data_IF_846643442364
#
_entry.id   IF_846643442364
#
_cell.length_a   1.000
_cell.length_b   1.000
_cell.length_c   1.000
_cell.angle_alpha   90.00
_cell.angle_beta   90.00
_cell.angle_gamma   90.00
#
_symmetry.space_group_name_H-M   'P 1'
#
loop_
_entity.id
_entity.type
_entity.pdbx_description
1 polymer ?
#
# COMPACT_ATOMS: atom_id res chain seq x y z
N UNK A 1 22.33 -12.01 -8.14
CA UNK A 1 21.54 -13.11 -7.75
C UNK A 1 20.91 -13.43 -7.02
N UNK A 2 20.36 -12.56 -5.83
CA UNK A 2 19.16 -12.98 -5.25
C UNK A 2 17.98 -12.79 -5.43
N UNK A 3 17.69 -11.61 -6.61
CA UNK A 3 16.67 -10.98 -7.49
C UNK A 3 16.57 -12.10 -8.37
N UNK A 4 17.31 -12.91 -9.16
CA UNK A 4 16.99 -13.81 -10.37
C UNK A 4 16.29 -15.13 -9.58
N UNK A 5 16.54 -15.51 -8.19
CA UNK A 5 15.74 -16.54 -7.23
C UNK A 5 14.17 -16.56 -7.10
N UNK A 6 14.33 -15.10 -5.60
CA UNK A 6 12.88 -14.73 -5.68
C UNK A 6 12.43 -14.17 -6.95
N UNK A 7 12.54 -13.90 -8.02
CA UNK A 7 11.59 -13.57 -8.60
C UNK A 7 11.73 -14.48 -10.63
N UNK A 8 12.21 -15.48 -10.23
CA UNK A 8 11.99 -16.86 -11.03
C UNK A 8 10.88 -17.75 -10.82
N UNK A 9 10.13 -18.23 -12.18
CA UNK A 9 8.89 -18.28 -12.19
C UNK A 9 8.77 -19.59 -11.55
N UNK A 10 10.30 -20.66 -11.04
CA UNK A 10 10.19 -21.61 -9.91
C UNK A 10 9.40 -20.74 -8.73
N UNK A 11 10.15 -19.91 -8.33
CA UNK A 11 9.44 -19.16 -7.11
C UNK A 11 8.46 -18.98 -6.98
N UNK A 12 7.71 -18.34 -7.80
CA UNK A 12 6.38 -17.15 -8.16
C UNK A 12 5.78 -18.43 -8.25
N UNK A 13 5.99 -19.92 -8.87
CA UNK A 13 5.23 -20.97 -8.98
C UNK A 13 4.60 -21.43 -7.52
N UNK A 14 5.62 -20.92 -6.41
CA UNK A 14 4.99 -21.53 -5.16
C UNK A 14 3.72 -21.19 -4.46
N UNK A 15 3.36 -19.23 -5.24
CA UNK A 15 2.13 -18.74 -4.48
C UNK A 15 2.44 -18.32 -3.60
N UNK A 16 3.14 -18.25 -2.68
CA UNK A 16 3.71 -17.54 -1.54
C UNK A 16 2.84 -16.40 -1.18
N UNK A 17 2.00 -16.51 0.17
CA UNK A 17 1.43 -15.51 0.70
C UNK A 17 2.57 -14.12 0.97
N UNK A 18 1.79 -12.61 1.39
CA UNK A 18 3.23 -12.00 1.92
C UNK A 18 3.88 -12.10 3.04
N UNK A 19 3.06 -12.78 4.53
CA UNK A 19 4.08 -13.03 5.24
C UNK A 19 5.17 -14.03 5.05
N UNK A 20 4.73 -15.19 4.30
CA UNK A 20 5.93 -16.10 3.60
C UNK A 20 7.14 -15.12 3.11
N UNK A 21 6.72 -14.81 1.79
CA UNK A 21 7.29 -13.99 1.36
C UNK A 21 8.42 -13.24 1.90
N UNK A 22 8.21 -12.39 3.13
CA UNK A 22 8.32 -11.63 4.16
C UNK A 22 9.38 -12.58 4.79
N UNK A 23 9.31 -14.34 5.12
CA UNK A 23 9.69 -14.73 6.11
C UNK A 23 11.23 -15.31 4.79
N UNK A 24 10.81 -15.10 3.66
CA UNK A 24 12.07 -16.10 2.53
C UNK A 24 12.83 -14.47 2.92
N UNK A 25 12.51 -13.61 2.64
CA UNK A 25 13.89 -11.97 2.59
C UNK A 25 14.23 -12.17 3.81
N UNK A 26 14.07 -12.65 5.15
CA UNK A 26 14.75 -12.32 5.85
C UNK A 26 16.00 -13.71 6.03
N UNK A 27 15.12 -14.49 5.81
CA UNK A 27 16.46 -15.79 5.59
C UNK A 27 17.51 -15.82 4.79
N UNK A 28 16.83 -15.46 3.33
CA UNK A 28 17.68 -15.70 1.81
C UNK A 28 18.40 -14.22 1.78
N UNK A 29 17.92 -13.11 2.42
CA UNK A 29 19.11 -11.75 2.66
C UNK A 29 19.54 -11.47 3.99
N UNK A 30 19.46 -11.86 5.20
CA UNK A 30 19.72 -11.55 6.16
C UNK A 30 20.10 -12.70 7.00
N UNK A 31 20.01 -14.31 6.42
CA UNK A 31 20.31 -15.09 7.26
C UNK A 31 20.18 -15.25 8.41
N UNK A 32 18.57 -14.82 8.88
CA UNK A 32 17.82 -14.66 10.16
C UNK A 32 16.27 -14.74 9.82
N UNK A 33 15.86 -15.35 10.86
CA UNK A 33 14.34 -15.20 10.89
C UNK A 33 13.59 -14.16 10.84
N UNK A 34 12.34 -13.31 10.54
CA UNK A 34 12.23 -12.36 11.05
C UNK A 34 11.91 -12.23 12.28
N UNK A 35 12.23 -10.49 12.79
CA UNK A 35 11.31 -10.36 13.86
C UNK A 35 9.58 -10.27 13.85
N UNK A 36 8.72 -10.26 15.21
CA UNK A 36 7.35 -10.14 14.75
C UNK A 36 7.20 -8.86 13.80
N UNK A 37 7.22 -7.24 14.80
CA UNK A 37 7.37 -6.34 14.41
C UNK A 37 7.87 -5.79 12.96
N UNK A 38 9.00 -6.24 12.48
CA UNK A 38 9.65 -6.14 10.83
C UNK A 38 8.71 -6.79 10.03
N UNK A 39 8.33 -7.96 10.46
CA UNK A 39 7.10 -8.70 9.39
C UNK A 39 6.05 -8.42 8.98
N UNK A 40 5.61 -8.16 10.19
CA UNK A 40 4.64 -7.13 10.60
C UNK A 40 3.95 -6.08 9.64
N UNK A 41 5.01 -4.98 10.02
CA UNK A 41 5.10 -3.81 9.12
C UNK A 41 5.37 -4.30 7.61
N UNK A 42 6.43 -4.52 7.11
CA UNK A 42 6.28 -5.28 5.86
C UNK A 42 5.09 -5.65 4.97
N UNK A 43 4.42 -6.56 5.99
CA UNK A 43 3.00 -7.36 5.34
C UNK A 43 2.27 -6.32 5.40
N UNK A 44 2.24 -5.50 5.66
CA UNK A 44 1.31 -4.33 6.30
C UNK A 44 1.66 -2.98 4.75
N UNK A 45 2.79 -3.31 4.45
CA UNK A 45 3.51 -2.61 2.90
C UNK A 45 2.52 -3.06 1.65
N UNK A 46 3.32 -4.18 1.74
CA UNK A 46 2.34 -5.01 1.07
C UNK A 46 0.70 -5.36 0.39
N UNK A 47 0.29 -5.35 1.60
CA UNK A 47 -0.76 -5.17 1.62
C UNK A 47 -1.83 -4.18 1.24
N UNK A 48 -0.77 -2.52 1.38
CA UNK A 48 -1.09 -1.24 0.86
C UNK A 48 -0.58 -1.36 -0.21
N UNK A 49 -0.17 -2.56 -1.05
CA UNK A 49 -0.20 -1.97 -2.39
C UNK A 49 1.30 -2.08 -3.28
N UNK A 50 2.31 -1.58 -2.24
CA UNK A 50 3.78 -1.75 -2.86
C UNK A 50 3.65 -2.94 -3.41
N UNK A 51 4.70 -3.40 -4.47
CA UNK A 51 5.39 -4.39 -5.31
C UNK A 51 6.34 -5.27 -4.22
N UNK A 52 6.12 -6.63 -4.64
CA UNK A 52 7.02 -7.17 -3.87
C UNK A 52 8.65 -6.83 -4.08
N UNK A 53 8.75 -6.20 -5.16
CA UNK A 53 9.91 -5.60 -5.52
C UNK A 53 10.72 -4.25 -5.11
N UNK A 54 9.38 -3.93 -4.21
CA UNK A 54 9.82 -2.80 -3.49
C UNK A 54 10.37 -2.98 -2.36
N UNK A 55 9.53 -4.08 -1.91
CA UNK A 55 10.08 -4.72 -0.24
C UNK A 55 11.16 -5.20 -0.64
N UNK A 56 11.45 -6.24 -1.52
CA UNK A 56 12.77 -6.20 -1.84
C UNK A 56 13.85 -5.34 -1.99
N UNK A 57 13.50 -4.07 -2.82
CA UNK A 57 14.83 -2.93 -2.70
C UNK A 57 15.02 -2.50 -1.36
N UNK A 58 14.03 -2.32 -0.86
CA UNK A 58 13.94 -1.91 0.80
C UNK A 58 15.10 -2.54 1.81
N UNK A 59 14.81 -4.09 1.33
CA UNK A 59 15.92 -5.17 2.20
C UNK A 59 17.15 -5.00 1.71
N UNK A 60 17.30 -5.00 0.47
CA UNK A 60 18.77 -4.84 -0.10
C UNK A 60 19.12 -3.41 -0.03
N UNK A 61 18.69 -2.17 0.05
CA UNK A 61 18.87 -1.02 0.57
C UNK A 61 19.33 -0.58 1.43
N UNK A 62 18.79 -1.86 3.09
CA UNK A 62 18.89 -1.62 4.49
C UNK A 62 20.84 -1.49 4.66
N UNK A 63 20.90 -1.33 6.20
CA UNK A 63 21.83 -1.06 6.82
C UNK A 63 22.65 -2.07 7.04
N UNK A 64 21.52 -3.46 7.70
CA UNK A 64 21.88 -4.50 7.39
C UNK A 64 22.68 -5.45 6.53
N UNK A 65 22.09 -5.03 5.60
CA UNK A 65 22.29 -6.06 4.13
C UNK A 65 23.50 -5.20 3.59
N UNK A 66 24.00 -3.56 3.80
CA UNK A 66 24.98 -3.41 3.29
C UNK A 66 26.20 -3.81 4.32
N UNK A 67 26.35 -4.27 5.57
CA UNK A 67 26.65 -5.02 6.68
C UNK A 67 27.60 -5.95 6.01
N UNK A 68 26.30 -7.13 5.96
CA UNK A 68 26.61 -8.39 5.07
C UNK A 68 27.46 -8.31 3.77
N UNK A 69 27.04 -7.69 3.19
CA UNK A 69 27.84 -7.77 1.87
C UNK A 69 29.22 -7.20 1.89
N UNK A 70 29.28 -6.20 2.74
CA UNK A 70 30.62 -6.18 3.05
C UNK A 70 31.20 -6.92 3.77
N UNK A 71 30.82 -7.76 4.72
CA UNK A 71 31.60 -8.72 5.56
C UNK A 71 32.26 -9.82 4.76
N UNK A 72 31.03 -9.81 3.51
CA UNK A 72 31.26 -11.30 2.93
C UNK A 72 32.64 -10.43 1.34
N UNK A 73 32.30 -9.59 1.55
CA UNK A 73 33.42 -8.79 0.53
C UNK A 73 32.79 -8.83 -1.08
N UNK A 74 30.69 -8.74 -1.47
CA UNK A 74 30.46 -8.76 -2.03
C UNK A 74 29.87 -7.65 -2.15
N UNK A 75 29.67 -7.11 -3.95
CA UNK A 75 28.87 -5.77 -4.21
C UNK A 75 27.34 -6.33 -3.89
N UNK A 76 26.83 -5.15 -3.39
CA UNK A 76 25.00 -5.14 -2.88
C UNK A 76 24.70 -4.87 -4.24
N UNK A 77 24.98 -4.41 -5.13
CA UNK A 77 24.08 -4.13 -6.45
C UNK A 77 22.85 -2.99 -6.47
N UNK A 78 22.28 -2.65 -7.57
CA UNK A 78 20.93 -1.85 -6.98
C UNK A 78 19.51 -2.29 -7.96
N UNK A 79 18.80 -1.75 -7.23
CA UNK A 79 17.12 -2.15 -7.56
C UNK A 79 16.58 -1.15 -7.99
N UNK A 80 15.72 -1.16 -9.17
CA UNK A 80 15.34 -0.43 -9.80
C UNK A 80 13.87 -0.20 -10.01
N UNK A 81 13.18 0.86 -9.20
CA UNK A 81 11.50 0.19 -8.87
C UNK A 81 11.32 1.38 -10.42
N UNK A 82 9.94 0.67 -11.03
CA UNK A 82 9.64 0.82 -12.26
C UNK A 82 8.16 1.14 -12.39
N UNK A 83 7.28 0.70 -11.20
CA UNK A 83 5.90 0.91 -10.98
C UNK A 83 5.96 1.87 -10.56
N UNK A 84 4.72 2.75 -10.42
CA UNK A 84 4.59 4.48 -10.15
C UNK A 84 3.74 4.05 -8.81
N UNK A 85 3.20 2.64 -8.26
CA UNK A 85 2.93 2.54 -7.19
C UNK A 85 4.15 2.52 -5.55
N UNK A 86 5.56 1.85 -6.25
CA UNK A 86 6.78 1.83 -6.34
C UNK A 86 7.28 3.20 -5.59
N UNK A 87 6.92 4.46 -6.05
CA UNK A 87 7.43 6.04 -6.31
C UNK A 87 7.35 6.15 -4.82
N UNK A 88 6.32 6.43 -4.52
CA UNK A 88 5.72 6.67 -2.97
C UNK A 88 4.75 5.75 -1.75
N UNK A 89 5.57 5.14 -1.41
CA UNK A 89 4.63 4.40 -0.30
C UNK A 89 2.89 5.14 0.41
N UNK A 90 3.35 6.57 0.68
CA UNK A 90 2.13 7.22 1.18
C UNK A 90 0.95 7.24 0.10
N UNK A 91 1.43 7.58 -1.20
CA UNK A 91 0.74 7.94 -2.55
C UNK A 91 -0.21 6.59 -2.42
N UNK A 92 0.47 5.21 -2.42
CA UNK A 92 -0.18 3.82 -2.62
C UNK A 92 -0.70 3.79 -1.98
N UNK A 93 -0.34 3.98 -0.18
CA UNK A 93 -1.58 3.68 0.97
C UNK A 93 -2.70 4.44 0.63
N UNK A 94 -2.73 5.65 0.19
CA UNK A 94 -3.87 6.20 -0.10
C UNK A 94 -4.91 5.86 -0.49
N UNK A 95 -4.15 5.79 -2.36
CA UNK A 95 -4.66 4.96 -2.96
C UNK A 95 -5.74 3.97 -2.51
N UNK A 96 -5.04 2.71 -2.12
CA UNK A 96 -5.30 1.49 -2.06
C UNK A 96 -6.30 1.42 -1.10
N UNK A 97 -6.37 2.40 -0.07
CA UNK A 97 -7.32 2.67 1.10
C UNK A 97 -8.81 3.00 0.33
N UNK A 98 -8.66 4.23 -0.40
CA UNK A 98 -9.61 4.40 -1.80
C UNK A 98 -10.25 3.50 -2.00
N UNK A 99 -9.90 2.49 -2.74
CA UNK A 99 -10.61 1.21 -3.68
C UNK A 99 -11.64 0.65 -1.95
N UNK A 100 -10.58 0.22 -0.80
CA UNK A 100 -11.13 -0.49 0.00
C UNK A 100 -12.39 0.51 0.81
N UNK A 101 -11.79 1.67 1.26
CA UNK A 101 -12.97 2.75 2.14
C UNK A 101 -14.27 3.52 1.55
N UNK A 102 -14.04 2.87 -0.06
CA UNK A 102 -15.02 4.07 -0.62
C UNK A 102 -16.19 3.15 -1.76
N UNK A 103 -14.89 1.77 -2.13
CA UNK A 103 -15.70 0.60 -3.34
C UNK A 103 -15.27 -0.42 -2.55
N UNK A 104 -15.29 -0.63 -1.03
CA UNK A 104 -15.44 -1.89 -0.88
C UNK A 104 -15.02 -3.34 -1.13
N UNK A 105 -13.90 -2.73 -1.68
CA UNK A 105 -13.22 -3.67 -2.81
C UNK A 105 -11.87 -3.43 -2.47
N UNK A 106 -10.78 -4.89 -3.09
CA UNK A 106 -9.71 -4.59 -3.16
C UNK A 106 -9.28 -3.57 -4.25
N UNK A 107 -7.79 -3.01 -4.44
CA UNK A 107 -7.69 -2.45 -5.75
C UNK A 107 -6.81 -3.22 -7.02
N UNK A 108 -7.56 -3.25 -7.98
CA UNK A 108 -6.37 -3.54 -8.76
C UNK A 108 -5.26 -3.07 -9.23
N UNK A 109 -4.03 -3.58 -9.83
CA UNK A 109 -2.86 -3.53 -10.15
C UNK A 109 -2.94 -2.39 -10.75
N UNK A 110 -3.59 -1.92 -12.12
CA UNK A 110 -3.40 -1.58 -13.21
C UNK A 110 -3.52 0.04 -12.20
N UNK A 111 -5.24 0.24 -11.95
CA UNK A 111 -5.83 1.05 -11.13
C UNK A 111 -4.69 2.10 -10.10
N UNK A 112 -4.19 1.01 -9.06
CA UNK A 112 -3.45 1.38 -8.69
C UNK A 112 -2.29 2.29 -9.11
N UNK A 113 -1.44 1.85 -9.98
CA UNK A 113 -0.58 2.24 -10.93
C UNK A 113 -0.88 3.87 -11.28
N UNK A 114 -1.77 3.39 -12.33
CA UNK A 114 -2.59 4.58 -13.18
C UNK A 114 -2.82 6.09 -11.98
N UNK A 115 -3.44 5.77 -10.41
CA UNK A 115 -3.55 6.73 -9.51
C UNK A 115 -2.36 6.92 -8.55
N UNK A 116 -1.88 6.15 -8.39
CA UNK A 116 -0.36 6.62 -8.14
C UNK A 116 0.48 7.18 -8.54
N UNK A 117 0.21 6.63 -10.25
CA UNK A 117 1.24 7.91 -11.42
C UNK A 117 0.55 9.52 -11.46
N UNK A 118 -0.20 9.82 -11.44
CA UNK A 118 -1.08 10.83 -11.39
C UNK A 118 -1.05 11.50 -10.41
N UNK A 119 -0.97 11.12 -8.73
CA UNK A 119 -0.70 11.79 -7.82
C UNK A 119 1.07 12.42 -7.80
N UNK A 120 1.92 11.08 -7.84
CA UNK A 120 3.19 11.37 -8.14
C UNK A 120 3.80 12.45 -9.05
N UNK A 121 2.68 12.64 -10.54
CA UNK A 121 3.00 13.76 -11.39
C UNK A 121 2.15 15.19 -11.05
N UNK A 122 1.75 14.94 -9.41
CA UNK A 122 1.30 16.31 -9.52
C UNK A 122 -0.30 16.82 -9.29
N UNK A 123 -1.28 15.54 -9.57
CA UNK A 123 -2.20 15.69 -9.48
C UNK A 123 -2.46 15.30 -8.15
N UNK A 124 -3.80 16.21 -7.80
CA UNK A 124 -3.83 16.07 -6.58
C UNK A 124 -4.83 15.30 -5.67
N UNK A 125 -4.52 15.03 -4.53
CA UNK A 125 -5.06 13.76 -3.55
C UNK A 125 -6.60 14.19 -3.19
N UNK A 126 -6.67 15.31 -3.42
CA UNK A 126 -8.40 15.47 -3.61
C UNK A 126 -9.49 15.29 -4.69
N UNK A 127 -8.32 15.45 -5.51
CA UNK A 127 -9.05 14.67 -6.86
C UNK A 127 -9.58 13.51 -7.28
N UNK A 128 -8.37 12.66 -6.89
CA UNK A 128 -8.54 11.23 -6.91
C UNK A 128 -9.09 11.04 -5.27
N UNK A 129 -9.58 11.26 -4.55
CA UNK A 129 -10.28 11.00 -3.29
C UNK A 129 -11.89 11.30 -4.14
N UNK A 130 -12.28 12.53 -4.98
CA UNK A 130 -13.27 13.23 -5.36
C UNK A 130 -13.68 12.06 -6.92
N UNK A 131 -12.90 11.29 -7.34
CA UNK A 131 -13.18 10.65 -8.48
C UNK A 131 -13.36 9.44 -7.61
N UNK A 132 -13.28 8.75 -6.77
CA UNK A 132 -13.58 7.31 -6.08
C UNK A 132 -14.94 7.77 -5.56
N UNK A 133 -15.24 8.91 -4.31
CA UNK A 133 -16.39 9.20 -3.91
C UNK A 133 -17.41 9.35 -4.93
N UNK A 134 -17.34 10.42 -6.10
CA UNK A 134 -18.29 10.44 -7.04
C UNK A 134 -18.43 9.70 -7.93
N UNK A 135 -17.53 8.39 -7.98
CA UNK A 135 -17.92 7.24 -9.05
C UNK A 135 -19.13 6.76 -8.90
N UNK A 136 -19.79 6.33 -9.84
CA UNK A 136 -20.99 5.23 -9.87
C UNK A 136 -20.98 3.92 -9.19
N UNK A 137 -19.84 3.35 -9.41
CA UNK A 137 -19.44 2.18 -7.60
C UNK A 137 -19.92 2.95 -6.23
N UNK A 138 -19.16 3.47 -5.78
CA UNK A 138 -19.80 4.35 -4.69
C UNK A 138 -21.16 5.12 -4.30
N UNK A 139 -21.51 5.56 -5.57
CA UNK A 139 -22.88 6.21 -5.74
C UNK A 139 -23.74 4.88 -5.68
N UNK A 140 -23.85 4.15 -6.01
CA UNK A 140 -24.61 2.96 -6.25
C UNK A 140 -24.31 2.17 -4.62
N UNK A 141 -23.77 2.58 -3.64
CA UNK A 141 -23.95 2.05 -1.84
C UNK A 141 -24.88 2.15 -1.92
N UNK A 142 -25.37 3.87 -2.32
CA UNK A 142 -26.44 4.11 -1.21
C UNK A 142 -26.31 4.74 0.42
N UNK A 143 -24.87 4.84 0.51
CA UNK A 143 -25.11 5.05 2.52
C UNK A 143 -25.90 5.74 2.90
N UNK A 144 -26.29 5.82 4.02
CA UNK A 144 -27.29 6.94 4.82
C UNK A 144 -25.81 7.66 5.06
N UNK A 145 -26.38 9.09 5.18
CA UNK A 145 -25.46 10.61 6.00
C UNK A 145 -24.47 9.99 7.07
N UNK A 146 -25.29 8.91 8.05
CA UNK A 146 -24.24 8.89 9.12
C UNK A 146 -23.01 7.74 8.08
N UNK A 147 -23.15 6.64 7.03
CA UNK A 147 -22.24 5.82 6.89
C UNK A 147 -21.81 6.12 5.82
N UNK A 148 -22.11 7.38 5.06
CA UNK A 148 -21.48 8.18 4.27
C UNK A 148 -20.27 8.85 4.95
N UNK A 149 -20.09 9.62 6.07
CA UNK A 149 -19.44 10.69 7.01
C UNK A 149 -18.39 9.64 7.16
N UNK A 150 -18.77 8.76 8.10
CA UNK A 150 -17.80 7.79 8.10
C UNK A 150 -16.49 7.12 7.37
N UNK A 151 -17.09 6.76 6.43
CA UNK A 151 -16.61 6.68 5.06
C UNK A 151 -15.25 8.03 5.24
N UNK A 152 -16.16 8.33 4.66
CA UNK A 152 -15.22 9.79 4.41
C UNK A 152 -13.88 10.16 5.46
N UNK A 153 -14.43 9.62 7.03
CA UNK A 153 -13.04 9.68 7.90
C UNK A 153 -12.25 9.13 7.78
N UNK A 154 -12.33 7.47 7.36
CA UNK A 154 -12.00 6.07 6.81
C UNK A 154 -10.64 6.69 5.62
N UNK A 155 -11.69 6.94 4.33
CA UNK A 155 -11.40 7.19 2.98
C UNK A 155 -9.80 7.97 2.96
N UNK A 156 -10.20 9.35 3.72
CA UNK A 156 -9.34 10.36 3.49
C UNK A 156 -8.42 10.41 4.82
N UNK A 157 -9.09 10.55 5.36
CA UNK A 157 -8.22 10.85 6.57
C UNK A 157 -7.39 9.57 7.27
N UNK A 158 -8.16 8.36 6.95
CA UNK A 158 -7.21 6.89 7.53
C UNK A 158 -7.43 6.69 8.88
N UNK A 159 -8.44 7.59 9.80
CA UNK A 159 -8.70 7.58 10.51
C UNK A 159 -10.03 7.36 11.33
N UNK A 160 -10.71 6.82 12.30
CA UNK A 160 -11.79 6.90 13.05
C UNK A 160 -12.51 8.35 13.35
N UNK A 161 -13.66 8.36 13.04
CA UNK A 161 -14.49 9.37 13.43
C UNK A 161 -14.46 9.80 14.89
N UNK A 162 -14.27 11.17 15.16
CA UNK A 162 -14.93 11.44 16.65
C UNK A 162 -16.36 11.77 16.54
N UNK A 163 -17.39 11.61 17.62
CA UNK A 163 -18.89 11.31 17.80
C UNK A 163 -19.18 12.94 17.53
N UNK A 164 -18.60 13.90 17.79
CA UNK A 164 -18.92 15.52 17.62
C UNK A 164 -19.18 15.41 16.47
N UNK A 165 -17.55 15.53 15.32
CA UNK A 165 -17.87 15.87 14.13
C UNK A 165 -18.23 14.80 13.31
N UNK A 166 -18.79 13.57 13.95
CA UNK A 166 -20.21 12.86 12.77
C UNK A 166 -21.11 13.34 13.28
N UNK A 167 -21.26 13.32 14.14
CA UNK A 167 -23.00 13.93 14.16
C UNK A 167 -22.99 15.51 13.59
N UNK A 168 -22.28 16.56 13.75
CA UNK A 168 -21.75 17.87 13.00
C UNK A 168 -22.39 17.14 11.67
N UNK A 169 -21.10 16.67 11.29
CA UNK A 169 -21.38 16.62 9.60
C UNK A 169 -22.71 15.80 9.35
N UNK A 170 -23.28 14.96 9.87
CA UNK A 170 -24.30 14.21 9.47
C UNK A 170 -25.88 15.48 9.62
N UNK A 171 -25.76 16.06 10.69
CA UNK A 171 -26.45 16.91 10.72
C UNK A 171 -26.81 18.02 9.74
N UNK A 172 -25.48 18.55 9.09
CA UNK A 172 -25.22 19.53 7.78
C UNK A 172 -25.68 19.17 6.20
N UNK A 173 -25.76 17.33 6.74
CA UNK A 173 -26.21 16.92 5.05
C UNK A 173 -27.99 16.60 5.18
N UNK A 174 -28.10 16.36 6.85
CA UNK A 174 -29.78 15.98 6.97
C UNK A 174 -30.37 17.26 6.81
N UNK A 175 -29.97 18.70 6.81
CA UNK A 175 -30.29 20.11 6.39
C UNK A 175 -29.74 20.57 4.70
N UNK A 176 -29.82 19.69 4.03
CA UNK A 176 -29.29 20.13 2.47
C UNK A 176 -28.24 20.62 2.29
N UNK A 177 -27.15 20.70 2.81
CA UNK A 177 -25.43 20.57 2.32
C UNK A 177 -25.12 20.06 1.23
#
# INVERSE_FOLDING_TARGET
LAYGFLFSEEFQNHNYNNADYVEHLYLSLMGRASDADGKADWVTHLTNGVSRLYVFRQFTDSTEFGNLCNTYEIERGTVTLTEDRDQNYNVTRFVARNYTEFLGRTYDVDGLNDWSGRINSGYGMENVAYGFVFSQECINMNLSNSDYVKMLYRGIFGRLYDDEGLNDWVNQLNNGM
#
